data_IF_842552593175
#
_entry.id   IF_842552593175
#
_cell.length_a   1.000
_cell.length_b   1.000
_cell.length_c   1.000
_cell.angle_alpha   90.00
_cell.angle_beta   90.00
_cell.angle_gamma   90.00
#
_symmetry.space_group_name_H-M   'P 1'
#
loop_
_entity.id
_entity.type
_entity.pdbx_description
1 polymer ?
#
# COMPACT_ATOMS: atom_id res chain seq x y z
N UNK A 1 35.70 8.01 5.87
CA UNK A 1 34.20 8.15 6.16
C UNK A 1 33.75 7.82 7.55
N UNK A 2 33.31 9.33 8.40
CA UNK A 2 33.39 8.77 10.26
C UNK A 2 32.34 8.06 10.63
N UNK A 3 32.74 7.26 12.03
CA UNK A 3 32.11 6.48 12.52
C UNK A 3 31.37 7.35 12.92
N UNK A 4 31.37 8.57 13.63
CA UNK A 4 30.33 9.52 13.99
C UNK A 4 29.11 9.58 13.01
N UNK A 5 29.28 9.68 11.97
CA UNK A 5 28.34 9.90 10.91
C UNK A 5 27.38 8.51 10.69
N UNK A 6 27.95 7.84 10.72
CA UNK A 6 27.07 6.09 10.78
C UNK A 6 26.00 6.37 11.89
N UNK A 7 26.46 6.60 12.84
CA UNK A 7 25.58 6.85 14.11
C UNK A 7 24.55 8.23 14.11
N UNK A 8 24.75 8.83 13.38
CA UNK A 8 24.09 9.72 13.45
C UNK A 8 22.89 9.49 12.58
N UNK A 9 23.36 9.07 11.63
CA UNK A 9 22.29 8.85 10.53
C UNK A 9 21.47 7.38 11.06
N UNK A 10 21.78 6.10 11.20
CA UNK A 10 21.29 5.22 12.06
C UNK A 10 20.11 5.85 13.23
N UNK A 11 20.62 6.89 14.25
CA UNK A 11 19.59 7.15 14.98
C UNK A 11 18.57 8.15 14.43
N UNK A 12 18.52 9.34 13.30
CA UNK A 12 17.72 9.53 12.22
C UNK A 12 16.96 8.69 11.84
N UNK A 13 17.00 7.29 11.32
CA UNK A 13 15.93 6.62 10.75
C UNK A 13 15.13 5.70 11.80
N UNK A 14 15.91 5.43 13.04
CA UNK A 14 15.21 4.84 13.80
C UNK A 14 14.21 5.88 14.32
N UNK A 15 14.55 7.45 14.78
CA UNK A 15 13.25 7.73 14.64
C UNK A 15 12.01 8.54 13.72
N UNK A 16 12.30 8.10 12.51
CA UNK A 16 10.91 8.01 11.74
C UNK A 16 10.33 7.16 11.59
N UNK A 17 10.50 5.90 12.45
CA UNK A 17 9.26 4.80 12.34
C UNK A 17 8.42 4.33 13.43
N UNK A 18 8.67 5.79 14.50
CA UNK A 18 8.18 5.55 15.89
C UNK A 18 6.98 6.24 15.55
N UNK A 19 6.00 6.55 14.53
CA UNK A 19 4.57 7.38 14.51
C UNK A 19 3.61 6.54 13.99
N UNK A 20 4.16 5.27 13.62
CA UNK A 20 3.58 4.13 13.71
C UNK A 20 2.43 3.76 14.40
N UNK A 21 0.94 3.52 14.12
CA UNK A 21 0.12 3.43 15.70
C UNK A 21 -0.85 2.36 14.66
N UNK A 22 -1.40 1.50 15.65
CA UNK A 22 -2.38 0.67 15.09
C UNK A 22 -3.85 1.09 15.19
N UNK A 23 -4.87 1.10 14.42
CA UNK A 23 -6.38 1.86 14.56
C UNK A 23 -6.82 0.66 15.34
N UNK A 24 -7.83 1.36 16.07
CA UNK A 24 -8.66 0.33 16.86
C UNK A 24 -9.87 -0.05 15.52
N UNK A 25 -10.21 -1.37 15.91
CA UNK A 25 -11.43 -1.68 15.09
C UNK A 25 -12.10 -1.30 14.49
N UNK A 26 -12.95 -0.54 15.36
CA UNK A 26 -14.33 0.34 15.24
C UNK A 26 -13.98 1.34 14.81
N UNK A 27 -12.93 1.82 14.09
CA UNK A 27 -12.45 3.40 13.31
C UNK A 27 -11.92 2.92 12.58
N UNK A 28 -12.03 1.80 11.92
CA UNK A 28 -11.35 0.97 10.69
C UNK A 28 -13.08 1.28 9.84
N UNK A 29 -13.91 1.28 10.24
CA UNK A 29 -15.59 1.74 9.90
C UNK A 29 -15.33 2.90 8.97
N UNK A 30 -14.85 3.95 9.72
CA UNK A 30 -14.52 5.25 9.05
C UNK A 30 -13.48 5.63 8.10
N UNK A 31 -12.43 4.66 7.70
CA UNK A 31 -10.99 4.69 7.28
C UNK A 31 -11.10 3.56 5.96
N UNK A 32 -12.30 2.35 5.75
CA UNK A 32 -12.22 1.62 4.85
C UNK A 32 -13.42 1.41 4.07
N UNK A 33 -12.71 2.35 2.68
CA UNK A 33 -13.70 2.76 2.05
C UNK A 33 -14.00 0.97 0.75
N UNK A 34 -14.87 0.85 0.62
CA UNK A 34 -15.49 -0.05 -0.39
C UNK A 34 -14.73 -0.24 -1.50
N UNK A 35 -14.70 1.21 -2.10
CA UNK A 35 -13.29 1.02 -3.32
C UNK A 35 -12.10 0.79 -2.96
N UNK A 36 -11.86 0.70 -1.63
CA UNK A 36 -10.40 0.31 -1.62
C UNK A 36 -10.11 -1.01 -1.43
N UNK A 37 -11.28 -2.04 -1.56
CA UNK A 37 -10.96 -3.10 -1.84
C UNK A 37 -10.55 -3.69 -2.50
N UNK A 38 -9.02 -4.57 -2.46
CA UNK A 38 -8.48 -4.63 -3.68
C UNK A 38 -9.18 -5.86 -4.00
N UNK A 39 -10.33 -6.09 -4.45
CA UNK A 39 -11.00 -7.14 -4.94
C UNK A 39 -11.63 -6.43 -6.65
N UNK A 40 -11.51 -6.35 -7.60
CA UNK A 40 -12.15 -5.97 -8.74
C UNK A 40 -13.30 -6.26 -8.92
N UNK A 41 -14.43 -5.89 -8.63
CA UNK A 41 -15.58 -5.94 -9.01
C UNK A 41 -15.88 -6.70 -10.28
N UNK A 42 -17.11 -7.37 -10.68
CA UNK A 42 -16.76 -8.37 -11.96
C UNK A 42 -17.56 -7.34 -12.99
N UNK A 43 -17.93 -5.78 -12.88
CA UNK A 43 -17.91 -5.25 -14.13
C UNK A 43 -16.60 -4.36 -14.58
N UNK A 44 -16.09 -4.39 -13.38
CA UNK A 44 -14.55 -3.36 -13.89
C UNK A 44 -13.16 -4.00 -14.01
N UNK A 45 -13.46 -5.78 -14.47
CA UNK A 45 -12.15 -6.37 -15.31
C UNK A 45 -12.08 -6.69 -16.45
N UNK A 46 -13.42 -5.91 -17.35
CA UNK A 46 -12.56 -5.17 -18.79
C UNK A 46 -11.64 -4.39 -18.70
N UNK A 47 -12.54 -3.10 -18.14
CA UNK A 47 -11.40 -1.91 -18.33
C UNK A 47 -9.93 -2.08 -17.51
N UNK A 48 -9.97 -2.70 -16.40
CA UNK A 48 -8.70 -3.40 -15.55
C UNK A 48 -8.06 -3.93 -16.95
N UNK A 49 -8.72 -4.89 -18.04
CA UNK A 49 -7.66 -5.83 -18.64
C UNK A 49 -7.50 -4.61 -20.23
N UNK A 50 -7.98 -3.90 -20.73
CA UNK A 50 -7.68 -2.61 -21.12
C UNK A 50 -6.72 -1.95 -20.84
N UNK A 51 -7.02 -1.09 -19.45
CA UNK A 51 -5.51 -0.74 -19.20
C UNK A 51 -4.33 -1.26 -18.73
N UNK A 52 -4.44 -2.50 -18.84
CA UNK A 52 -3.36 -3.26 -18.15
C UNK A 52 -2.55 -4.11 -19.79
N UNK A 53 -3.59 -3.83 -20.60
CA UNK A 53 -2.95 -4.23 -22.10
C UNK A 53 -2.11 -2.64 -22.74
N UNK A 54 -2.95 -1.69 -22.45
CA UNK A 54 -2.80 -0.34 -22.86
C UNK A 54 -1.23 0.31 -22.38
N UNK A 55 -1.58 0.50 -20.54
CA UNK A 55 -0.28 0.69 -19.75
C UNK A 55 0.37 0.27 -19.20
N UNK A 56 0.28 -1.57 -18.97
CA UNK A 56 1.00 -2.22 -18.04
C UNK A 56 0.80 -2.09 -17.22
N UNK A 57 -0.94 -1.67 -16.46
CA UNK A 57 -1.10 -1.78 -15.42
C UNK A 57 -1.01 -2.95 -14.45
N UNK A 58 -0.24 -2.92 -13.11
CA UNK A 58 -0.01 -4.28 -12.48
C UNK A 58 -0.22 -3.82 -11.17
N UNK A 59 -0.90 -3.15 -10.66
CA UNK A 59 -1.57 -2.64 -9.08
C UNK A 59 -2.55 -3.13 -8.20
N UNK A 60 -2.17 -3.54 -7.22
CA UNK A 60 -3.61 -3.60 -6.43
C UNK A 60 -4.44 -4.32 -6.61
N UNK A 61 -4.93 -5.28 -7.44
CA UNK A 61 -5.95 -5.85 -7.82
C UNK A 61 -6.04 -7.19 -6.59
N UNK A 62 -5.21 -7.69 -5.62
CA UNK A 62 -5.63 -8.83 -4.93
C UNK A 62 -5.43 -10.23 -5.80
N UNK A 63 -5.19 -10.23 -6.86
CA UNK A 63 -5.21 -11.42 -7.66
C UNK A 63 -3.63 -11.33 -8.24
N UNK A 64 -3.64 -12.98 -9.16
CA UNK A 64 -2.14 -13.13 -9.33
C UNK A 64 -0.99 -11.80 -10.20
N UNK A 65 -2.17 -11.68 -11.06
CA UNK A 65 -1.97 -10.08 -11.81
C UNK A 65 -1.24 -8.86 -11.65
N UNK A 66 -1.78 -8.64 -10.17
CA UNK A 66 -1.33 -6.99 -9.76
C UNK A 66 -1.32 -7.12 -8.07
N UNK A 67 -0.70 -7.94 -7.47
CA UNK A 67 -0.49 -8.40 -6.11
C UNK A 67 0.45 -7.38 -5.38
N UNK A 68 -0.81 -6.32 -4.57
CA UNK A 68 -0.34 -5.41 -3.77
C UNK A 68 -0.57 -5.54 -1.99
N UNK A 69 -0.04 -5.18 -1.08
CA UNK A 69 -0.12 -5.01 0.38
C UNK A 69 -1.27 -3.94 0.41
N UNK A 70 -2.15 -4.82 0.45
CA UNK A 70 -3.62 -4.03 0.61
C UNK A 70 -3.41 -3.30 1.95
N UNK A 71 -3.65 -1.72 1.82
CA UNK A 71 -3.19 -1.57 3.42
C UNK A 71 -5.10 -0.70 3.92
N UNK A 72 -5.96 -1.98 3.61
CA UNK A 72 -7.08 -1.79 3.87
C UNK A 72 -7.15 -1.86 5.64
#
# INVERSE_FOLDING_TARGET
MNKKTFFWVGAAITAMTLSCTSVKEYQKSRINDSEMSLSSRKVEKNELNFQSYREGASGANGGKTGGGCGCN
#
